data_IF_959277709370
#
_entry.id   IF_959277709370
#
_cell.length_a   1.000
_cell.length_b   1.000
_cell.length_c   1.000
_cell.angle_alpha   90.00
_cell.angle_beta   90.00
_cell.angle_gamma   90.00
#
_symmetry.space_group_name_H-M   'P 1'
#
loop_
_entity.id
_entity.type
_entity.pdbx_description
1 polymer ?
#
# COMPACT_ATOMS: atom_id res chain seq x y z
N UNK A 1 4.95 36.51 -38.95
CA UNK A 1 5.26 35.16 -38.78
C UNK A 1 6.93 34.71 -39.32
N UNK A 2 7.47 34.94 -38.20
CA UNK A 2 9.32 34.78 -38.09
C UNK A 2 9.17 33.13 -38.61
N UNK A 3 10.26 33.26 -39.61
CA UNK A 3 10.25 31.85 -40.13
C UNK A 3 11.78 31.16 -39.34
N UNK A 4 11.34 30.12 -38.77
CA UNK A 4 12.05 29.39 -37.39
C UNK A 4 13.50 29.20 -38.41
N UNK A 5 14.91 29.50 -37.48
CA UNK A 5 16.07 28.96 -38.13
C UNK A 5 16.48 27.74 -37.94
N UNK A 6 16.65 27.12 -39.24
CA UNK A 6 16.75 25.57 -38.99
C UNK A 6 17.93 25.28 -38.11
N UNK A 7 18.57 26.32 -37.77
CA UNK A 7 20.10 26.51 -36.65
C UNK A 7 19.45 26.49 -35.03
N UNK A 8 18.54 26.77 -35.15
CA UNK A 8 18.23 27.37 -33.34
C UNK A 8 17.78 26.11 -32.47
N UNK A 9 16.93 24.88 -33.12
CA UNK A 9 17.39 23.53 -32.85
C UNK A 9 18.67 22.95 -32.26
N UNK A 10 19.50 23.06 -32.98
CA UNK A 10 20.77 22.61 -32.78
C UNK A 10 21.07 23.63 -31.48
N UNK A 11 21.24 24.67 -31.92
CA UNK A 11 21.82 25.51 -30.33
C UNK A 11 21.48 24.86 -29.52
N UNK A 12 19.67 25.00 -29.06
CA UNK A 12 19.53 24.36 -27.96
C UNK A 12 19.33 23.16 -27.61
N UNK A 13 19.45 22.52 -28.93
CA UNK A 13 20.30 21.00 -28.27
C UNK A 13 21.34 20.88 -27.61
N UNK A 14 22.29 21.71 -28.11
CA UNK A 14 23.82 22.20 -27.14
C UNK A 14 23.85 22.59 -26.17
N UNK A 15 22.42 23.76 -25.87
CA UNK A 15 22.38 24.35 -24.66
C UNK A 15 22.38 23.89 -23.30
N UNK A 16 21.21 22.51 -23.83
CA UNK A 16 20.43 21.88 -23.08
C UNK A 16 21.83 20.40 -22.61
N UNK A 17 22.36 19.97 -23.80
CA UNK A 17 23.45 18.70 -23.36
C UNK A 17 24.56 19.48 -22.68
N UNK A 18 24.99 20.81 -22.49
CA UNK A 18 26.25 21.42 -21.81
C UNK A 18 27.37 21.56 -22.86
N UNK A 19 27.02 20.93 -24.04
CA UNK A 19 28.16 21.26 -24.87
C UNK A 19 28.76 22.55 -25.62
N UNK A 20 29.98 22.70 -25.79
CA UNK A 20 30.46 23.98 -26.00
C UNK A 20 30.04 24.07 -27.75
N UNK A 21 29.57 25.30 -28.44
CA UNK A 21 29.03 25.61 -29.58
C UNK A 21 30.13 25.33 -30.78
N UNK A 22 29.39 24.46 -31.81
CA UNK A 22 30.70 24.37 -33.04
C UNK A 22 31.27 25.20 -33.53
N UNK A 23 32.01 25.44 -34.59
CA UNK A 23 32.59 26.45 -34.96
C UNK A 23 31.12 27.03 -36.57
N UNK A 24 30.31 26.27 -36.85
CA UNK A 24 29.68 26.40 -37.39
C UNK A 24 28.50 26.78 -36.91
N UNK A 25 28.23 26.54 -35.89
CA UNK A 25 26.83 27.36 -34.96
C UNK A 25 27.40 28.98 -34.27
N UNK A 26 28.33 28.64 -34.14
CA UNK A 26 29.27 30.81 -33.50
C UNK A 26 29.33 31.40 -34.94
N UNK A 27 29.73 30.92 -36.48
CA UNK A 27 30.18 31.46 -37.37
C UNK A 27 28.02 32.20 -37.82
N UNK A 28 27.07 30.97 -37.83
CA UNK A 28 26.11 31.40 -37.66
C UNK A 28 25.48 32.50 -36.94
N UNK A 29 25.81 32.66 -35.35
CA UNK A 29 25.49 33.57 -34.31
C UNK A 29 25.81 35.19 -34.48
N UNK A 30 26.72 35.03 -35.35
CA UNK A 30 27.43 36.24 -36.20
C UNK A 30 26.37 37.06 -37.35
N UNK A 31 25.57 36.35 -38.03
CA UNK A 31 24.81 36.42 -38.74
C UNK A 31 23.12 36.44 -39.01
N UNK A 32 22.84 35.69 -37.30
CA UNK A 32 21.31 35.22 -37.21
C UNK A 32 21.24 36.28 -35.80
N UNK A 33 20.18 37.05 -36.28
CA UNK A 33 19.57 37.82 -34.85
C UNK A 33 18.51 37.05 -33.79
N UNK A 34 17.72 36.00 -34.54
CA UNK A 34 16.70 35.16 -33.54
C UNK A 34 17.63 34.11 -32.51
N UNK A 35 18.96 33.18 -33.11
CA UNK A 35 19.83 32.41 -32.74
C UNK A 35 20.63 33.50 -31.43
N UNK A 36 20.88 34.15 -31.68
CA UNK A 36 21.48 35.45 -30.60
C UNK A 36 20.97 35.72 -29.86
N UNK A 37 19.49 35.97 -29.87
CA UNK A 37 18.73 36.39 -28.77
C UNK A 37 18.61 35.02 -28.09
N UNK A 38 18.60 33.91 -28.42
CA UNK A 38 18.56 32.66 -28.43
C UNK A 38 19.78 32.18 -27.01
N UNK A 39 20.63 32.29 -27.37
CA UNK A 39 21.87 32.38 -26.95
C UNK A 39 22.49 33.41 -25.82
N UNK A 40 21.58 34.41 -25.88
CA UNK A 40 21.85 35.45 -24.77
C UNK A 40 20.95 34.72 -23.78
N UNK A 41 19.71 34.76 -23.90
CA UNK A 41 18.93 33.55 -22.99
C UNK A 41 19.78 32.57 -22.25
N UNK A 42 20.05 31.75 -23.18
CA UNK A 42 20.74 30.17 -22.83
C UNK A 42 22.31 30.55 -21.59
N UNK A 43 22.63 31.63 -21.73
CA UNK A 43 23.81 32.34 -21.45
C UNK A 43 23.30 33.00 -20.03
N UNK A 44 22.43 33.93 -19.82
CA UNK A 44 21.64 34.24 -18.38
C UNK A 44 20.66 33.03 -17.64
N UNK A 45 20.32 32.09 -18.18
CA UNK A 45 19.95 30.45 -17.51
C UNK A 45 21.27 29.79 -16.77
N UNK A 46 22.05 29.83 -17.94
CA UNK A 46 23.22 28.91 -17.14
C UNK A 46 23.88 30.01 -15.78
N UNK A 47 24.30 31.25 -16.22
CA UNK A 47 24.84 31.83 -14.86
C UNK A 47 23.64 32.14 -13.81
N UNK A 48 22.41 32.03 -13.74
CA UNK A 48 21.58 31.80 -12.90
C UNK A 48 21.87 30.08 -12.59
N UNK A 49 21.79 29.23 -13.45
CA UNK A 49 22.20 27.99 -12.73
C UNK A 49 23.45 27.61 -11.82
N UNK A 50 24.43 28.49 -12.54
CA UNK A 50 25.73 28.53 -11.76
C UNK A 50 25.49 28.81 -10.13
N UNK A 51 25.04 29.99 -10.34
CA UNK A 51 24.87 30.99 -8.92
C UNK A 51 23.84 29.70 -7.74
N UNK A 52 22.99 29.54 -8.41
CA UNK A 52 21.83 27.96 -7.50
C UNK A 52 23.02 27.20 -6.83
N UNK A 53 23.84 26.23 -8.28
CA UNK A 53 24.60 25.51 -7.54
C UNK A 53 25.81 25.55 -7.04
N UNK A 54 26.31 27.38 -7.01
CA UNK A 54 27.10 27.70 -5.77
C UNK A 54 26.64 27.68 -4.67
N UNK A 55 25.67 28.55 -4.52
CA UNK A 55 24.42 28.80 -3.04
C UNK A 55 23.83 27.37 -2.35
N UNK A 56 23.54 26.22 -3.42
CA UNK A 56 23.07 25.06 -2.69
C UNK A 56 24.05 24.68 -2.10
N UNK A 57 23.60 24.31 -0.85
CA UNK A 57 24.01 23.61 0.66
C UNK A 57 23.47 22.00 -0.12
N UNK A 58 24.87 21.32 -0.74
CA UNK A 58 24.71 19.83 -1.28
C UNK A 58 24.81 18.77 0.87
N UNK A 59 24.04 18.33 0.80
CA UNK A 59 24.02 17.25 1.61
C UNK A 59 25.32 16.74 1.42
N UNK A 60 26.07 16.43 2.56
CA UNK A 60 27.45 15.44 2.32
C UNK A 60 27.09 13.91 2.22
N UNK A 61 27.95 13.65 1.10
CA UNK A 61 27.75 12.15 0.39
C UNK A 61 27.72 11.33 1.78
N UNK A 62 28.33 11.28 2.77
CA UNK A 62 28.14 10.57 3.76
C UNK A 62 26.19 10.73 4.46
N UNK A 63 25.95 11.63 4.26
CA UNK A 63 24.50 11.96 4.77
C UNK A 63 23.33 11.16 3.68
N UNK A 64 23.81 11.25 2.41
CA UNK A 64 23.30 10.60 1.42
C UNK A 64 23.30 9.10 1.61
N UNK A 65 24.37 8.77 1.63
CA UNK A 65 24.65 7.32 1.60
C UNK A 65 24.22 6.64 3.22
N UNK A 66 24.24 7.36 3.97
CA UNK A 66 23.44 7.21 5.36
C UNK A 66 21.80 6.40 5.36
N UNK A 67 21.57 7.64 4.58
CA UNK A 67 19.98 7.96 4.27
C UNK A 67 19.37 6.34 3.57
N UNK A 68 20.41 6.35 2.08
CA UNK A 68 19.76 5.06 1.46
C UNK A 68 20.32 3.66 2.05
N UNK A 69 21.31 3.62 3.11
CA UNK A 69 21.13 2.98 3.71
C UNK A 69 20.46 2.19 4.59
N UNK A 70 20.07 3.14 4.97
CA UNK A 70 19.14 3.13 6.30
C UNK A 70 17.52 2.67 5.64
N UNK A 71 17.34 2.98 4.39
CA UNK A 71 15.99 2.79 3.30
C UNK A 71 16.69 1.37 3.64
N UNK A 72 17.53 0.94 2.53
CA UNK A 72 17.60 -0.54 2.31
C UNK A 72 17.65 -1.87 3.75
N UNK A 73 18.25 -0.97 4.94
CA UNK A 73 18.05 -2.01 5.83
C UNK A 73 16.51 -2.15 6.24
N UNK A 74 15.68 -1.30 6.24
CA UNK A 74 14.09 -0.96 6.76
C UNK A 74 13.51 -1.84 5.69
N UNK A 75 14.06 -1.99 4.59
CA UNK A 75 13.08 -2.61 3.01
C UNK A 75 13.49 -4.07 3.40
N UNK A 76 15.03 -4.56 3.73
CA UNK A 76 15.30 -5.68 4.54
C UNK A 76 14.72 -6.27 5.72
N UNK A 77 14.20 -5.44 6.33
CA UNK A 77 14.01 -5.91 8.38
C UNK A 77 12.28 -6.02 7.30
N UNK A 78 11.34 -5.15 6.47
CA UNK A 78 10.17 -5.23 6.75
C UNK A 78 10.03 -6.83 5.10
N UNK A 79 10.77 -7.11 4.48
CA UNK A 79 10.79 -8.36 3.82
C UNK A 79 11.25 -9.67 4.79
N UNK A 80 12.06 -9.40 5.91
CA UNK A 80 12.24 -10.50 6.73
C UNK A 80 11.00 -10.80 7.72
N UNK A 81 10.28 -9.57 8.03
CA UNK A 81 9.02 -9.31 9.02
C UNK A 81 7.79 -10.39 8.00
N UNK A 82 7.78 -10.38 6.83
CA UNK A 82 6.70 -10.99 6.42
C UNK A 82 6.52 -12.60 6.67
N UNK A 83 7.32 -13.28 6.65
CA UNK A 83 6.86 -14.41 7.14
C UNK A 83 6.24 -14.99 8.17
N UNK A 84 7.39 -13.75 9.51
CA UNK A 84 6.47 -14.17 10.91
C UNK A 84 4.70 -13.69 10.80
N UNK A 85 4.35 -12.57 10.73
CA UNK A 85 3.22 -12.36 10.67
C UNK A 85 2.14 -13.68 9.66
N UNK A 86 2.63 -14.04 8.75
CA UNK A 86 2.07 -15.42 8.74
C UNK A 86 2.12 -16.76 8.96
N UNK A 87 2.84 -17.51 9.91
CA UNK A 87 3.07 -18.40 10.86
C UNK A 87 1.99 -18.05 12.29
N UNK A 88 2.16 -16.72 12.67
CA UNK A 88 1.77 -16.62 14.01
C UNK A 88 0.26 -16.24 13.68
N UNK A 89 -0.71 -16.25 12.28
CA UNK A 89 -2.02 -15.82 11.69
C UNK A 89 -2.29 -17.44 11.40
N UNK A 90 -1.59 -18.28 10.85
CA UNK A 90 -1.67 -19.31 11.27
C UNK A 90 -1.68 -20.63 12.43
N UNK A 91 -1.15 -19.71 13.19
CA UNK A 91 -0.86 -20.28 14.36
C UNK A 91 -2.49 -20.25 15.25
N UNK A 92 -2.62 -18.92 15.51
CA UNK A 92 -4.05 -18.13 15.96
C UNK A 92 -5.35 -18.89 15.60
N UNK A 93 -5.49 -19.10 13.97
CA UNK A 93 -6.67 -19.73 13.15
C UNK A 93 -6.18 -21.14 13.73
N UNK A 94 -5.56 -22.00 13.85
CA UNK A 94 -6.06 -23.15 14.13
C UNK A 94 -5.85 -23.23 15.61
N UNK A 95 -5.64 -22.66 16.34
CA UNK A 95 -5.85 -22.43 18.35
C UNK A 95 -7.39 -22.35 18.17
N UNK A 96 -7.83 -21.22 17.64
CA UNK A 96 -9.34 -20.76 17.17
C UNK A 96 -10.45 -22.42 16.85
N UNK A 97 -9.52 -23.05 15.78
CA UNK A 97 -10.65 -24.19 15.13
C UNK A 97 -10.53 -25.25 16.34
N UNK A 98 -9.38 -25.46 16.99
CA UNK A 98 -9.14 -26.57 18.03
C UNK A 98 -9.93 -26.14 18.99
N UNK A 99 -10.32 -24.86 19.73
CA UNK A 99 -11.53 -24.47 21.05
C UNK A 99 -12.58 -24.46 20.51
N UNK A 100 -13.54 -24.28 19.32
CA UNK A 100 -14.26 -24.39 18.98
C UNK A 100 -14.96 -25.40 18.39
N UNK A 101 -13.69 -26.73 18.06
CA UNK A 101 -14.17 -28.39 17.87
C UNK A 101 -14.45 -28.15 19.65
N UNK A 102 -13.46 -28.58 20.79
CA UNK A 102 -13.61 -29.03 21.84
C UNK A 102 -15.10 -28.33 22.35
N UNK A 103 -15.10 -26.99 22.46
CA UNK A 103 -16.64 -26.68 22.99
C UNK A 103 -17.69 -27.27 22.13
N UNK A 104 -17.65 -27.44 20.80
CA UNK A 104 -18.92 -28.31 20.09
C UNK A 104 -19.21 -29.67 21.08
N UNK A 105 -17.56 -30.66 20.83
CA UNK A 105 -17.35 -31.83 21.37
C UNK A 105 -18.13 -31.54 22.95
N UNK A 106 -17.98 -30.53 24.08
CA UNK A 106 -18.49 -30.55 25.20
C UNK A 106 -20.15 -30.10 25.48
N UNK A 107 -20.40 -29.54 24.96
CA UNK A 107 -21.85 -29.50 24.12
C UNK A 107 -22.87 -30.62 24.07
N UNK A 108 -22.04 -31.33 23.37
CA UNK A 108 -22.58 -32.23 22.66
C UNK A 108 -22.93 -33.45 23.43
N UNK A 109 -21.72 -33.55 24.19
CA UNK A 109 -22.37 -34.21 25.68
C UNK A 109 -22.48 -34.31 26.87
N UNK A 110 -22.81 -32.56 26.81
CA UNK A 110 -23.55 -32.27 27.80
C UNK A 110 -24.64 -32.23 27.81
N UNK A 111 -25.37 -32.08 26.36
CA UNK A 111 -26.70 -32.54 26.12
C UNK A 111 -27.26 -33.83 26.87
N UNK A 112 -26.79 -34.85 26.95
CA UNK A 112 -26.97 -36.19 27.83
C UNK A 112 -27.19 -35.89 29.09
N UNK A 113 -26.53 -35.30 29.65
CA UNK A 113 -26.73 -34.57 31.39
C UNK A 113 -27.87 -33.33 31.61
N UNK A 114 -27.96 -33.06 30.44
CA UNK A 114 -28.88 -31.56 30.35
C UNK A 114 -30.32 -32.10 30.47
N UNK A 115 -30.35 -33.52 29.63
CA UNK A 115 -32.02 -34.12 29.46
C UNK A 115 -32.38 -34.81 30.59
N UNK A 116 -31.47 -35.20 31.56
CA UNK A 116 -31.64 -35.85 32.38
C UNK A 116 -32.43 -35.33 33.56
N UNK A 117 -32.41 -33.83 33.95
CA UNK A 117 -33.40 -33.53 34.97
C UNK A 117 -34.40 -32.57 34.36
N UNK A 118 -34.53 -32.99 32.73
CA UNK A 118 -35.55 -32.30 32.15
C UNK A 118 -36.98 -33.02 32.16
N UNK A 119 -37.04 -34.38 32.66
CA UNK A 119 -37.80 -34.70 33.24
C UNK A 119 -38.37 -34.79 34.45
N UNK A 120 -37.87 -34.26 35.17
CA UNK A 120 -38.29 -33.67 36.80
C UNK A 120 -38.88 -32.26 36.42
N UNK A 121 -39.10 -31.29 35.50
CA UNK A 121 -39.15 -30.09 35.34
C UNK A 121 -40.52 -29.97 34.28
N UNK A 122 -41.27 -30.80 34.56
CA UNK A 122 -42.66 -30.58 33.54
C UNK A 122 -44.23 -30.29 34.49
N UNK A 123 -43.46 -29.97 35.40
CA UNK A 123 -44.56 -29.60 36.79
C UNK A 123 -44.24 -27.71 36.54
N UNK A 124 -42.78 -27.20 36.31
CA UNK A 124 -43.01 -25.68 36.29
C UNK A 124 -43.57 -24.99 34.60
N UNK A 125 -43.99 -25.56 33.80
CA UNK A 125 -44.61 -25.44 32.45
C UNK A 125 -44.93 -23.83 32.54
N UNK A 126 -44.84 -23.00 33.39
CA UNK A 126 -46.32 -22.08 33.13
C UNK A 126 -44.87 -20.63 32.83
N UNK A 127 -43.67 -20.40 32.63
CA UNK A 127 -42.19 -19.42 32.12
C UNK A 127 -42.06 -19.50 31.08
N UNK A 128 -41.80 -21.12 30.60
CA UNK A 128 -40.75 -21.00 29.50
C UNK A 128 -41.65 -21.29 27.69
N UNK A 129 -42.32 -21.58 27.76
CA UNK A 129 -42.98 -21.24 26.66
C UNK A 129 -42.75 -19.84 25.68
N UNK A 130 -41.93 -18.99 25.55
CA UNK A 130 -41.69 -17.63 25.04
C UNK A 130 -40.67 -17.77 24.09
N UNK A 131 -39.71 -18.70 23.67
CA UNK A 131 -38.19 -18.94 23.07
C UNK A 131 -38.83 -20.29 21.80
N UNK A 132 -39.44 -21.25 22.29
CA UNK A 132 -39.83 -22.47 21.54
C UNK A 132 -40.58 -22.42 20.34
N UNK A 133 -41.07 -21.39 20.05
CA UNK A 133 -41.73 -20.76 18.77
C UNK A 133 -41.71 -20.11 17.52
N UNK A 134 -40.50 -20.02 17.41
CA UNK A 134 -39.61 -19.16 16.27
C UNK A 134 -39.23 -20.24 15.09
N UNK A 135 -39.75 -20.07 13.96
CA UNK A 135 -39.81 -20.74 12.53
C UNK A 135 -38.22 -20.96 12.27
N UNK A 136 -38.32 -22.31 11.88
CA UNK A 136 -37.09 -23.17 11.35
C UNK A 136 -36.06 -22.28 10.35
N UNK A 137 -36.85 -21.05 9.49
CA UNK A 137 -36.04 -20.16 8.32
C UNK A 137 -34.99 -19.31 9.30
N UNK A 138 -36.25 -18.47 10.64
CA UNK A 138 -34.75 -17.61 11.26
C UNK A 138 -33.91 -18.32 11.78
N UNK A 139 -33.34 -19.57 12.32
CA UNK A 139 -32.59 -20.34 12.92
C UNK A 139 -31.53 -20.36 11.62
N UNK A 140 -32.36 -20.85 10.57
CA UNK A 140 -30.97 -21.54 8.96
C UNK A 140 -30.41 -19.89 8.78
N UNK A 141 -31.38 -18.65 9.20
CA UNK A 141 -30.81 -17.71 8.70
C UNK A 141 -30.09 -16.86 9.37
N UNK A 142 -30.35 -16.65 10.57
CA UNK A 142 -29.04 -16.86 11.67
C UNK A 142 -27.76 -17.55 11.59
N UNK A 143 -27.90 -18.94 11.45
CA UNK A 143 -26.72 -19.78 10.94
C UNK A 143 -25.56 -18.98 10.09
N UNK A 144 -26.31 -19.04 8.80
CA UNK A 144 -26.22 -18.18 7.28
C UNK A 144 -25.14 -17.22 7.34
N UNK A 145 -26.24 -16.37 8.07
CA UNK A 145 -25.38 -15.08 8.63
C UNK A 145 -24.18 -15.15 9.56
N UNK A 146 -24.15 -15.31 10.81
CA UNK A 146 -22.92 -16.22 11.28
C UNK A 146 -21.71 -16.28 10.49
N UNK A 147 -22.22 -17.54 9.60
CA UNK A 147 -21.34 -18.35 8.77
C UNK A 147 -20.95 -17.14 7.90
N UNK A 148 -21.90 -16.78 7.36
CA UNK A 148 -21.21 -15.65 6.07
C UNK A 148 -19.81 -14.05 6.70
N UNK A 149 -20.34 -14.09 8.07
CA UNK A 149 -19.94 -12.83 8.68
C UNK A 149 -18.71 -13.41 9.09
N UNK A 150 -18.09 -14.65 9.57
CA UNK A 150 -17.11 -15.62 9.68
C UNK A 150 -16.15 -15.54 8.60
N UNK A 151 -16.69 -15.97 7.24
CA UNK A 151 -15.64 -16.18 6.41
C UNK A 151 -15.79 -14.36 5.74
N UNK A 152 -16.72 -13.79 5.74
CA UNK A 152 -16.20 -12.84 4.61
C UNK A 152 -15.56 -11.22 5.50
N UNK A 153 -15.57 -11.21 7.30
CA UNK A 153 -14.59 -10.70 7.89
C UNK A 153 -13.02 -10.60 7.58
N UNK A 154 -12.35 -11.81 7.50
CA UNK A 154 -10.83 -12.17 7.59
C UNK A 154 -10.59 -11.70 6.26
N UNK A 155 -11.53 -12.62 5.03
CA UNK A 155 -11.60 -11.96 3.13
C UNK A 155 -11.48 -10.25 3.06
N UNK A 156 -12.63 -9.82 3.70
CA UNK A 156 -12.09 -8.33 3.25
C UNK A 156 -11.26 -7.12 3.99
N UNK A 157 -10.17 -8.15 4.80
CA UNK A 157 -9.55 -7.85 5.78
C UNK A 157 -7.99 -8.09 4.94
N UNK A 158 -8.22 -8.91 4.64
CA UNK A 158 -7.00 -9.79 3.23
C UNK A 158 -6.85 -8.35 2.32
N UNK A 159 -7.96 -8.53 1.56
CA UNK A 159 -7.96 -7.86 0.28
C UNK A 159 -7.55 -6.10 0.89
N UNK A 160 -8.58 -5.76 1.62
CA UNK A 160 -7.89 -3.96 2.30
C UNK A 160 -6.83 -4.23 2.15
N UNK A 161 -5.77 -4.83 3.19
CA UNK A 161 -4.27 -4.76 3.29
C UNK A 161 -3.10 -5.06 2.43
N UNK A 162 -3.86 -5.50 1.03
CA UNK A 162 -3.48 -5.97 -0.06
C UNK A 162 -3.30 -4.76 -1.02
N UNK A 163 -4.27 -3.80 -1.31
CA UNK A 163 -4.61 -2.78 -2.13
C UNK A 163 -3.11 -1.38 -1.88
N UNK A 164 -2.97 -1.60 -0.45
CA UNK A 164 -1.85 -0.48 -0.32
C UNK A 164 -0.59 -0.57 -0.31
N UNK A 165 -0.50 -1.65 -0.57
CA UNK A 165 1.18 -2.56 -1.59
C UNK A 165 1.87 -1.81 -3.05
#
# INVERSE_FOLDING_TARGET
>A
MTACCSHEAALVAAAVEGRSLTADLQSHLATCESCREVQALVSVLREDRDAVLASARMPSAAVVWWRAERRARAEAAAAAARPITVATGLAVASAIGVLASLAGILAYWGRGWVAAPARLVETTAVIGTGLASAPSALRLAVWLVAGALLVATPLAWYVATRDDA
#
